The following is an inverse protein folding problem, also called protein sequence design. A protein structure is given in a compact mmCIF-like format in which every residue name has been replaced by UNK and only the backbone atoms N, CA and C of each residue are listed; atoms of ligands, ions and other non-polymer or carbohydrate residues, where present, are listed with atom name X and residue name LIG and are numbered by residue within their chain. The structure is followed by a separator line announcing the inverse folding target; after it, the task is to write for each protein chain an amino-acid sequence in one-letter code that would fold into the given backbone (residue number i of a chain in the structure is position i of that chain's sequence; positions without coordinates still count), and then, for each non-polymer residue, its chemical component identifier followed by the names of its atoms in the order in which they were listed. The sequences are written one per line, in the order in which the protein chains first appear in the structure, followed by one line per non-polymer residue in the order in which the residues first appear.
data_IF_582638658963
#
_entry.id   IF_582638658963
#
_cell.length_a   1.000
_cell.length_b   1.000
_cell.length_c   1.000
_cell.angle_alpha   90.00
_cell.angle_beta   90.00
_cell.angle_gamma   90.00
#
_symmetry.space_group_name_H-M   'P 1'
#
loop_
_entity.id
_entity.type
_entity.pdbx_description
1 polymer ?
#
# COMPACT_ATOMS: atom_id res chain seq x y z
N UNK A 1 -21.23 0.95 -5.45
CA UNK A 1 -20.50 1.01 -4.58
C UNK A 1 -21.10 0.84 -2.80
N UNK A 2 -20.50 0.05 -2.21
CA UNK A 2 -21.29 -0.29 -0.67
C UNK A 2 -21.52 1.60 -0.03
N UNK A 3 -22.50 1.75 0.27
CA UNK A 3 -23.35 3.23 0.87
C UNK A 3 -22.88 2.81 2.05
N UNK A 4 -22.20 2.28 3.08
CA UNK A 4 -21.99 2.31 4.56
C UNK A 4 -21.35 3.73 4.84
N UNK A 5 -21.49 3.96 6.52
CA UNK A 5 -20.91 4.64 6.89
C UNK A 5 -20.03 4.24 8.29
N UNK A 6 -18.95 4.94 8.03
CA UNK A 6 -18.11 4.98 9.61
C UNK A 6 -17.66 5.85 10.29
N UNK A 7 -17.81 5.70 11.15
CA UNK A 7 -17.07 6.90 12.44
C UNK A 7 -15.92 6.46 12.36
N UNK A 8 -14.83 7.32 12.26
CA UNK A 8 -13.61 7.36 12.55
C UNK A 8 -12.78 8.76 13.65
N UNK A 9 -11.56 8.48 14.19
CA UNK A 9 -10.76 9.44 14.22
C UNK A 9 -9.26 9.44 13.54
N UNK A 10 -9.22 10.88 13.27
CA UNK A 10 -8.26 11.54 12.46
C UNK A 10 -7.04 11.26 13.34
N UNK A 11 -6.14 10.18 13.08
CA UNK A 11 -4.94 10.46 13.95
C UNK A 11 -4.03 11.37 13.48
N UNK A 12 -3.86 11.60 11.81
CA UNK A 12 -2.79 12.30 11.39
C UNK A 12 -3.01 12.11 10.17
N UNK A 13 -2.26 13.65 9.39
CA UNK A 13 -2.20 13.07 7.89
C UNK A 13 -1.17 12.14 7.71
N UNK A 14 -1.74 11.05 6.83
CA UNK A 14 -1.06 10.22 6.33
C UNK A 14 -0.16 11.27 5.47
N UNK A 15 1.16 9.96 4.93
CA UNK A 15 1.92 11.10 4.15
C UNK A 15 1.38 12.10 2.95
N UNK A 16 1.46 13.63 3.20
CA UNK A 16 1.14 14.15 2.33
C UNK A 16 2.07 14.03 0.75
N UNK A 17 1.52 12.83 0.01
CA UNK A 17 2.31 12.53 -1.27
C UNK A 17 1.66 12.20 -2.02
N UNK A 18 2.02 13.32 -3.13
CA UNK A 18 0.75 13.07 -4.48
C UNK A 18 -0.52 13.66 -4.76
N UNK A 19 -0.31 14.91 -4.77
CA UNK A 19 -0.65 15.61 -6.07
C UNK A 19 -1.96 15.53 -6.95
N UNK A 20 -3.20 16.07 -6.34
CA UNK A 20 -4.48 16.24 -6.75
C UNK A 20 -4.90 16.68 -8.46
N UNK A 21 -3.82 17.60 -8.28
CA UNK A 21 -2.61 18.43 -9.70
C UNK A 21 -1.73 18.40 -9.69
N UNK A 22 -0.29 18.09 -10.66
CA UNK A 22 1.02 18.47 -10.45
C UNK A 22 0.99 19.90 -10.15
N UNK A 23 1.61 19.72 -8.27
CA UNK A 23 1.90 20.42 -7.12
C UNK A 23 1.02 20.68 -6.12
N UNK A 24 -0.16 19.72 -5.84
CA UNK A 24 -1.01 19.77 -4.76
C UNK A 24 -1.46 18.53 -3.93
N UNK A 25 -0.48 18.26 -2.87
CA UNK A 25 -0.94 17.32 -1.97
C UNK A 25 -2.18 16.69 -1.97
N UNK A 26 -2.49 15.80 -2.24
CA UNK A 26 -3.38 13.99 -1.72
C UNK A 26 -3.42 14.27 -0.17
N UNK A 27 -4.94 14.76 0.20
CA UNK A 27 -5.18 14.59 1.55
C UNK A 27 -5.59 13.15 2.43
N UNK A 28 -4.53 12.18 2.36
CA UNK A 28 -4.15 11.13 2.98
C UNK A 28 -4.28 11.17 4.38
N UNK A 29 -5.04 10.32 5.28
CA UNK A 29 -4.96 10.64 6.41
C UNK A 29 -5.10 9.09 7.26
N UNK A 30 -5.02 8.55 8.10
CA UNK A 30 -4.96 7.22 8.83
C UNK A 30 -6.19 7.86 9.86
N UNK A 31 -6.98 6.84 9.77
CA UNK A 31 -8.09 6.43 10.31
C UNK A 31 -8.29 5.37 11.54
N UNK A 32 -8.59 5.75 12.60
CA UNK A 32 -9.04 5.07 13.55
C UNK A 32 -10.49 4.52 13.40
N UNK A 33 -11.30 3.55 13.52
CA UNK A 33 -12.65 3.15 13.20
C UNK A 33 -13.31 3.36 14.55
N UNK A 34 -14.44 3.44 14.53
CA UNK A 34 -15.24 3.64 16.29
C UNK A 34 -16.23 2.92 15.67
N UNK A 35 -16.81 1.51 16.75
CA UNK A 35 -17.74 0.88 16.27
C UNK A 35 -18.98 0.68 17.41
N UNK A 36 -19.74 0.71 17.29
CA UNK A 36 -20.85 0.48 18.29
C UNK A 36 -20.76 -0.85 18.96
N UNK A 37 -20.55 -0.98 20.30
CA UNK A 37 -19.90 -1.88 21.30
C UNK A 37 -19.30 -2.14 21.03
N UNK A 38 -18.85 -3.52 21.85
CA UNK A 38 -17.44 -4.15 21.62
C UNK A 38 -17.18 -5.18 20.90
N UNK A 39 -16.02 -5.17 20.33
CA UNK A 39 -15.60 -6.07 18.95
C UNK A 39 -15.64 -7.37 19.75
N UNK A 40 -16.03 -8.28 18.95
CA UNK A 40 -16.52 -9.99 19.32
C UNK A 40 -14.87 -10.24 19.81
N UNK A 41 -13.97 -9.86 19.60
CA UNK A 41 -12.69 -10.31 20.38
C UNK A 41 -13.00 -9.79 22.28
N UNK A 42 -13.49 -8.91 22.21
CA UNK A 42 -13.93 -8.22 23.77
C UNK A 42 -12.48 -7.37 24.21
N UNK A 43 -11.29 -7.53 24.01
CA UNK A 43 -10.48 -6.87 24.49
C UNK A 43 -9.69 -5.72 23.18
N UNK A 44 -9.57 -5.63 21.90
CA UNK A 44 -9.64 -4.19 21.44
C UNK A 44 -10.32 -3.01 21.05
N UNK A 45 -10.39 -2.72 22.35
CA UNK A 45 -11.44 -1.90 21.72
C UNK A 45 -11.22 -0.82 23.11
N UNK A 46 -11.30 0.55 23.07
CA UNK A 46 -11.09 2.07 24.15
C UNK A 46 -12.68 2.31 24.08
N UNK A 47 -13.44 2.61 25.07
CA UNK A 47 -15.08 3.33 25.47
C UNK A 47 -14.41 4.59 24.92
N UNK A 48 -15.39 5.41 24.24
CA UNK A 48 -15.60 6.99 24.22
C UNK A 48 -17.00 7.12 25.07
N UNK A 49 -16.79 8.25 25.59
CA UNK A 49 -18.06 8.61 27.03
C UNK A 49 -18.88 9.00 26.32
N UNK A 50 -20.11 8.68 26.64
CA UNK A 50 -20.19 7.83 28.01
C UNK A 50 -20.54 5.69 27.83
N UNK A 51 -19.30 5.37 27.20
CA UNK A 51 -19.55 4.30 27.24
C UNK A 51 -18.50 3.57 28.44
N UNK A 52 -19.40 2.27 29.03
CA UNK A 52 -18.90 2.13 29.98
C UNK A 52 -17.45 0.99 30.04
N UNK A 53 -16.89 1.26 30.86
CA UNK A 53 -14.98 0.92 31.08
C UNK A 53 -15.06 -0.36 31.95
N UNK A 54 -15.98 -0.85 32.53
CA UNK A 54 -15.57 -1.66 33.54
C UNK A 54 -14.82 -2.72 32.83
N UNK A 55 -15.17 -3.22 31.69
CA UNK A 55 -14.62 -4.39 31.15
C UNK A 55 -13.34 -4.44 30.69
N UNK A 56 -12.91 -3.18 30.35
CA UNK A 56 -11.75 -3.20 28.79
C UNK A 56 -10.49 -2.55 29.92
N UNK A 57 -9.94 -2.00 31.28
CA UNK A 57 -8.86 -1.94 31.82
C UNK A 57 -8.09 -0.50 31.25
N UNK A 58 -9.13 0.48 30.47
CA UNK A 58 -8.97 1.51 29.65
C UNK A 58 -9.57 2.58 30.16
N UNK A 59 -9.20 3.87 30.26
CA UNK A 59 -9.93 4.73 30.48
C UNK A 59 -10.64 5.35 29.43
N UNK A 60 -11.95 5.86 29.47
CA UNK A 60 -12.65 6.20 28.52
C UNK A 60 -12.42 7.31 27.85
N UNK A 61 -12.43 7.72 26.70
CA UNK A 61 -11.83 8.50 26.03
C UNK A 61 -12.99 9.60 26.09
N UNK A 62 -12.66 11.32 26.38
CA UNK A 62 -13.87 12.47 26.20
C UNK A 62 -13.99 12.87 25.19
N UNK A 63 -14.95 13.40 24.47
CA UNK A 63 -15.12 13.60 23.44
C UNK A 63 -15.79 14.90 23.63
N UNK A 64 -15.23 16.24 22.77
CA UNK A 64 -15.01 17.53 22.87
C UNK A 64 -16.77 18.49 22.99
N UNK A 65 -17.67 17.36 22.30
CA UNK A 65 -19.53 17.06 22.46
C UNK A 65 -19.59 15.35 22.84
N UNK A 66 -21.35 15.48 23.28
CA UNK A 66 -21.10 14.38 23.39
C UNK A 66 -21.60 13.98 21.85
N UNK A 67 -21.27 12.14 21.42
CA UNK A 67 -21.65 11.62 20.50
C UNK A 67 -23.29 11.17 20.38
N UNK A 68 -23.44 11.12 18.91
CA UNK A 68 -25.06 11.27 18.94
C UNK A 68 -25.24 9.61 19.03
N UNK A 69 -24.42 8.94 18.82
CA UNK A 69 -24.98 7.31 19.19
C UNK A 69 -23.98 7.14 20.55
N UNK A 70 -24.85 6.30 21.64
CA UNK A 70 -24.41 5.78 22.71
C UNK A 70 -23.62 4.35 22.22
N UNK A 71 -23.21 4.16 23.51
CA UNK A 71 -22.11 2.94 23.15
C UNK A 71 -21.13 2.87 22.26
N UNK A 72 -20.35 4.00 21.85
CA UNK A 72 -19.45 3.58 20.95
C UNK A 72 -17.96 3.33 21.78
N UNK A 73 -17.35 2.59 20.79
CA UNK A 73 -15.74 1.96 20.93
C UNK A 73 -14.67 2.21 20.23
N UNK A 74 -13.45 2.91 20.08
CA UNK A 74 -12.35 2.61 19.18
C UNK A 74 -11.85 1.64 19.33
N UNK A 75 -12.65 1.20 18.15
CA UNK A 75 -11.79 -0.57 17.49
C UNK A 75 -10.51 -0.26 17.65
N UNK A 76 -9.44 -0.78 18.37
CA UNK A 76 -8.01 -0.58 18.31
C UNK A 76 -7.15 -1.01 17.53
N UNK A 77 -7.52 -2.39 16.86
CA UNK A 77 -7.78 -2.88 15.72
C UNK A 77 -8.02 -2.61 14.24
N UNK A 78 -8.80 -1.46 14.33
CA UNK A 78 -9.64 -1.12 12.93
C UNK A 78 -9.00 0.05 12.26
N UNK A 79 -8.11 -0.42 11.89
CA UNK A 79 -7.29 0.95 10.88
C UNK A 79 -6.81 1.15 9.83
N UNK A 80 -7.33 2.35 9.27
CA UNK A 80 -6.84 2.37 7.57
C UNK A 80 -6.19 3.35 7.22
N UNK A 81 -5.88 3.77 5.82
CA UNK A 81 -5.50 5.04 5.15
C UNK A 81 -6.47 5.16 4.12
N UNK A 82 -6.89 6.67 3.84
CA UNK A 82 -7.63 6.79 2.92
C UNK A 82 -7.36 8.06 2.26
N UNK A 83 -7.43 8.41 1.14
CA UNK A 83 -7.39 9.56 0.40
C UNK A 83 -8.79 10.34 0.49
N UNK A 84 -9.17 11.52 0.93
CA UNK A 84 -10.33 12.31 1.27
C UNK A 84 -10.73 12.78 -0.28
N UNK A 85 -11.53 12.63 -1.06
CA UNK A 85 -12.26 13.16 -2.24
C UNK A 85 -12.90 14.24 -1.97
N UNK A 86 -13.84 14.07 -1.10
CA UNK A 86 -14.44 15.68 -0.33
C UNK A 86 -14.73 15.38 1.14
N UNK A 87 -14.93 17.13 1.01
CA UNK A 87 -15.02 16.93 2.23
C UNK A 87 -16.18 18.25 2.62
N UNK A 88 -17.48 17.82 3.32
CA UNK A 88 -18.47 18.20 4.08
C UNK A 88 -18.69 18.38 5.38
N UNK A 89 -18.33 20.42 4.78
CA UNK A 89 -18.06 20.92 6.58
C UNK A 89 -19.35 21.23 7.17
N UNK A 90 -19.40 21.16 8.19
CA UNK A 90 -20.68 21.75 9.39
C UNK A 90 -20.41 22.81 9.17
N UNK A 91 -21.43 23.80 9.55
CA UNK A 91 -21.68 25.21 10.69
C UNK A 91 -21.02 24.92 12.11
N UNK A 92 -21.71 23.81 12.71
CA UNK A 92 -21.28 23.69 13.92
C UNK A 92 -19.53 23.20 14.41
N UNK A 93 -19.37 23.29 15.68
CA UNK A 93 -17.71 22.82 15.90
C UNK A 93 -17.56 21.61 16.24
N UNK A 94 -16.19 20.90 14.95
CA UNK A 94 -15.90 19.96 14.93
C UNK A 94 -15.96 19.00 16.10
N UNK A 95 -16.44 17.59 16.16
CA UNK A 95 -16.32 17.24 17.28
C UNK A 95 -14.77 16.50 17.55
N UNK A 96 -13.96 17.29 18.39
CA UNK A 96 -12.78 16.53 18.95
C UNK A 96 -12.40 15.62 20.14
N UNK A 97 -11.20 14.93 20.16
CA UNK A 97 -11.19 14.32 21.12
C UNK A 97 -9.60 15.30 21.75
N UNK A 98 -9.05 15.14 22.68
CA UNK A 98 -8.10 15.51 23.26
C UNK A 98 -6.93 14.96 22.90
N UNK A 99 -5.79 15.88 23.11
CA UNK A 99 -4.31 15.27 22.38
C UNK A 99 -3.54 14.36 23.21
N UNK A 100 -3.93 14.13 24.53
CA UNK A 100 -4.00 13.29 25.75
C UNK A 100 -4.27 11.98 25.47
N UNK A 101 -5.81 12.05 25.02
CA UNK A 101 -6.49 10.69 24.61
C UNK A 101 -6.43 10.39 23.32
N UNK A 102 -6.06 11.02 22.19
CA UNK A 102 -5.94 10.44 20.85
C UNK A 102 -4.10 9.58 21.10
N UNK A 103 -3.52 10.23 21.66
CA UNK A 103 -2.15 9.72 21.88
C UNK A 103 -2.65 8.13 22.64
N UNK A 104 -3.26 8.41 23.75
CA UNK A 104 -3.67 6.88 25.05
C UNK A 104 -3.99 5.89 23.61
N UNK A 105 -5.00 6.55 22.96
CA UNK A 105 -5.74 5.27 22.41
C UNK A 105 -4.78 4.94 21.13
N UNK A 106 -3.40 5.69 20.40
CA UNK A 106 -2.44 4.86 19.48
C UNK A 106 -1.36 4.09 20.21
N UNK A 107 -1.36 4.47 21.23
CA UNK A 107 -0.40 3.28 22.10
C UNK A 107 -1.30 2.13 22.61
N UNK A 108 -2.55 2.54 22.81
CA UNK A 108 -3.13 0.65 22.94
C UNK A 108 -3.17 0.45 21.72
N UNK A 109 -3.91 0.96 20.40
CA UNK A 109 -3.93 0.26 18.98
C UNK A 109 -2.14 -0.41 18.35
N UNK A 110 -1.05 0.48 18.75
CA UNK A 110 -0.27 -0.67 18.81
C UNK A 110 0.52 -1.47 19.57
N UNK A 111 -0.35 -1.46 20.98
CA UNK A 111 0.38 -2.63 22.01
C UNK A 111 -1.24 -3.90 21.45
N UNK A 112 -2.30 -3.50 20.92
CA UNK A 112 -3.43 -4.65 20.47
C UNK A 112 -2.72 -5.31 18.93
N UNK A 113 -2.48 -4.43 18.25
CA UNK A 113 -1.64 -4.45 16.87
C UNK A 113 -0.73 -6.00 16.84
N UNK A 114 0.61 -5.29 18.43
CA UNK A 114 1.39 -6.35 18.57
C UNK A 114 1.35 -7.82 19.06
N UNK A 115 0.19 -7.72 19.90
CA UNK A 115 -0.82 -8.70 20.67
C UNK A 115 -1.23 -9.66 19.79
N UNK A 116 -1.98 -9.17 18.96
CA UNK A 116 -2.48 -9.89 18.10
C UNK A 116 -1.67 -10.94 17.29
N UNK A 117 -0.94 -10.10 16.75
CA UNK A 117 0.10 -10.37 16.00
C UNK A 117 0.88 -11.88 16.94
N UNK A 118 0.79 -11.55 17.97
CA UNK A 118 1.74 -12.94 18.68
C UNK A 118 0.59 -13.53 18.76
N UNK A 119 -0.52 -13.83 19.27
CA UNK A 119 -1.48 -14.53 19.08
C UNK A 119 -2.08 -15.01 17.74
N UNK A 120 -2.16 -14.66 16.55
CA UNK A 120 -2.12 -15.47 15.38
C UNK A 120 -0.87 -16.22 15.02
N UNK A 121 0.58 -15.57 15.39
CA UNK A 121 1.51 -16.73 14.88
C UNK A 121 2.09 -18.08 16.12
N UNK A 122 1.40 -18.13 17.24
CA UNK A 122 0.75 -18.97 18.27
C UNK A 122 -0.12 -19.99 17.87
N UNK A 123 -1.15 -19.23 16.96
CA UNK A 123 -2.76 -20.32 16.82
C UNK A 123 -1.84 -20.36 15.20
N UNK A 124 -0.97 -20.38 14.35
CA UNK A 124 -0.85 -21.30 13.12
C UNK A 124 0.08 -22.55 13.63
N UNK A 125 1.30 -21.84 14.52
CA UNK A 125 1.98 -22.97 15.16
C UNK A 125 1.31 -24.23 16.13
N UNK A 126 0.47 -23.67 16.82
CA UNK A 126 -0.69 -24.81 16.97
C UNK A 126 -1.27 -25.63 15.94
N UNK A 127 -2.08 -24.94 14.87
CA UNK A 127 -2.49 -25.68 13.91
C UNK A 127 -1.30 -26.24 13.11
N UNK A 128 -0.21 -26.37 13.07
CA UNK A 128 0.67 -26.93 12.41
C UNK A 128 1.24 -28.33 13.04
N UNK A 129 1.63 -27.94 14.30
CA UNK A 129 1.71 -28.90 15.26
C UNK A 129 0.72 -29.99 15.58
N UNK A 130 -0.83 -29.76 15.21
CA UNK A 130 -1.60 -30.42 15.60
C UNK A 130 -2.25 -30.88 14.30
N UNK A 131 -0.96 -30.74 13.23
CA UNK A 131 -1.50 -31.82 11.72
C UNK A 131 -0.98 -32.82 11.95
N UNK A 132 -2.16 -34.27 11.96
CA UNK A 132 -1.21 -35.25 12.06
C UNK A 132 -0.77 -35.46 10.74
N UNK A 133 0.41 -36.25 11.50
CA UNK A 133 1.74 -36.92 10.33
C UNK A 133 0.93 -37.64 9.41
N UNK A 134 0.16 -37.12 8.53
CA UNK A 134 0.65 -38.23 7.09
C UNK A 134 1.43 -38.98 6.61
N UNK A 135 1.08 -40.46 6.87
CA UNK A 135 1.91 -41.39 6.27
C UNK A 135 2.41 -41.05 5.02
N UNK A 136 3.87 -40.70 5.21
CA UNK A 136 4.59 -40.81 3.54
C UNK A 136 4.15 -41.84 2.77
N UNK A 137 3.43 -42.00 1.63
CA UNK A 137 3.41 -42.97 0.83
C UNK A 137 5.21 -43.27 0.72
N UNK A 138 5.51 -44.48 1.00
CA UNK A 138 6.84 -45.04 0.96
C UNK A 138 6.81 -45.02 -0.37
N UNK A 139 7.24 -43.96 -0.98
CA UNK A 139 7.58 -44.45 -2.83
C UNK A 139 8.89 -44.95 -2.39
N UNK A 140 8.89 -46.53 -3.59
CA UNK A 140 10.41 -47.10 -3.54
C UNK A 140 11.29 -45.74 -4.48
N UNK A 141 12.72 -45.82 -3.77
CA UNK A 141 14.08 -45.77 -3.60
C UNK A 141 14.22 -45.77 -5.25
N UNK A 142 14.88 -45.08 -6.51
CA UNK A 142 15.79 -44.92 -7.31
C UNK A 142 15.43 -43.76 -8.28
N UNK A 143 15.94 -42.51 -8.05
CA UNK A 143 16.82 -41.60 -9.03
C UNK A 143 17.71 -40.64 -8.28
N UNK A 144 18.70 -40.25 -8.43
CA UNK A 144 19.87 -39.37 -7.79
C UNK A 144 19.64 -38.16 -8.92
N UNK A 145 18.79 -36.74 -8.27
CA UNK A 145 19.23 -36.00 -8.74
C UNK A 145 18.64 -34.68 -8.06
N UNK A 146 19.84 -34.37 -7.07
CA UNK A 146 19.70 -33.12 -6.57
C UNK A 146 20.00 -31.79 -6.75
N UNK A 147 19.91 -30.69 -6.32
CA UNK A 147 18.26 -29.83 -5.70
C UNK A 147 17.94 -28.65 -6.17
N UNK A 148 17.12 -28.00 -7.36
CA UNK A 148 16.83 -26.10 -6.65
C UNK A 148 15.45 -26.00 -7.04
N UNK A 149 14.40 -26.29 -6.32
CA UNK A 149 12.82 -25.34 -5.73
C UNK A 149 12.80 -24.99 -4.64
N UNK A 150 13.39 -23.94 -3.74
CA UNK A 150 13.53 -23.27 -2.66
C UNK A 150 11.68 -22.71 -3.03
N UNK A 151 10.98 -22.99 -2.81
CA UNK A 151 9.43 -22.69 -2.49
C UNK A 151 9.41 -21.37 -1.09
N UNK A 152 9.39 -20.22 -1.46
CA UNK A 152 9.76 -19.15 -0.85
C UNK A 152 8.26 -18.92 -0.16
N UNK A 153 7.61 -19.14 0.62
CA UNK A 153 6.48 -18.93 1.50
C UNK A 153 7.04 -16.83 2.01
N UNK A 154 6.30 -16.26 0.68
CA UNK A 154 6.27 -14.87 1.16
C UNK A 154 5.55 -14.67 2.39
N UNK A 155 5.75 -14.39 3.35
CA UNK A 155 5.19 -13.14 4.30
C UNK A 155 5.17 -11.52 3.75
N UNK A 156 3.86 -11.63 3.20
CA UNK A 156 3.71 -10.21 3.03
C UNK A 156 3.70 -9.21 4.13
N UNK A 157 4.81 -8.52 4.57
CA UNK A 157 5.13 -7.23 4.99
C UNK A 157 4.98 -5.84 4.35
N UNK A 158 3.65 -5.19 4.17
CA UNK A 158 3.70 -3.98 3.39
C UNK A 158 4.71 -3.67 3.39
N UNK A 159 5.74 -3.52 2.41
CA UNK A 159 7.00 -2.70 2.03
C UNK A 159 5.98 -1.25 1.94
N UNK A 160 6.20 0.09 2.69
CA UNK A 160 6.54 0.97 2.63
C UNK A 160 7.81 1.72 1.69
N UNK A 161 7.30 2.33 0.46
CA UNK A 161 8.25 2.85 -0.27
C UNK A 161 9.22 3.93 0.37
N UNK A 162 10.74 3.39 0.58
CA UNK A 162 11.54 3.88 0.90
C UNK A 162 12.36 5.02 -0.02
N UNK A 163 11.45 6.32 -0.92
CA UNK A 163 12.39 6.79 -2.32
C UNK A 163 12.73 7.75 -1.10
N UNK A 164 14.19 7.35 -1.14
CA UNK A 164 15.79 8.03 -1.41
C UNK A 164 15.80 9.07 -2.20
N UNK A 165 15.94 10.30 -2.60
CA UNK A 165 15.84 11.47 -3.36
C UNK A 165 17.71 10.91 -3.68
N UNK A 166 17.89 10.22 -4.22
CA UNK A 166 19.22 9.87 -5.11
C UNK A 166 19.16 9.52 -6.41
N UNK A 167 19.33 10.25 -7.66
CA UNK A 167 19.39 10.02 -8.50
C UNK A 167 19.16 8.58 -8.89
N UNK A 168 18.11 7.72 -8.52
CA UNK A 168 17.87 6.52 -8.91
C UNK A 168 16.84 6.51 -10.28
N UNK A 169 17.47 6.04 -11.08
CA UNK A 169 16.67 5.87 -13.13
C UNK A 169 15.44 5.54 -12.27
N UNK A 170 14.20 5.80 -12.25
CA UNK A 170 12.93 5.18 -11.94
C UNK A 170 12.98 3.86 -11.89
N UNK A 171 12.82 2.76 -11.56
CA UNK A 171 12.89 1.28 -11.54
C UNK A 171 11.44 1.23 -12.31
N UNK A 172 11.60 0.73 -13.37
CA UNK A 172 10.64 0.26 -14.53
C UNK A 172 9.44 -0.10 -14.16
N UNK A 173 9.19 -1.05 -12.46
CA UNK A 173 8.32 -1.42 -11.95
C UNK A 173 8.12 -1.28 -10.48
N UNK A 174 7.50 0.32 -10.48
CA UNK A 174 6.64 0.37 -9.41
C UNK A 174 5.48 -0.11 -9.30
N UNK A 175 5.18 -0.94 -8.95
CA UNK A 175 3.68 -1.54 -8.91
C UNK A 175 2.90 -0.65 -8.60
N UNK A 176 1.59 0.01 -9.05
CA UNK A 176 0.46 0.65 -8.96
C UNK A 176 -0.11 0.49 -7.64
N UNK A 177 -0.47 1.10 -6.85
CA UNK A 177 -0.97 1.33 -5.34
C UNK A 177 -2.29 1.34 -5.40
N UNK A 178 -3.26 0.93 -5.18
CA UNK A 178 -4.49 1.11 -4.69
C UNK A 178 -4.47 2.21 -3.70
N UNK A 179 -5.34 3.22 -3.79
CA UNK A 179 -5.93 4.31 -3.34
C UNK A 179 -7.37 4.55 -3.40
N UNK A 180 -6.92 4.45 -1.69
CA UNK A 180 -8.96 4.28 -1.35
C UNK A 180 -9.18 5.75 -1.40
N UNK A 181 -10.40 6.25 -1.77
CA UNK A 181 -10.92 7.43 -2.00
C UNK A 181 -12.04 7.16 -1.29
N UNK A 182 -12.20 8.29 -0.40
CA UNK A 182 -13.48 8.76 0.68
C UNK A 182 -13.63 9.58 0.77
N UNK A 183 -15.33 10.06 0.63
CA UNK A 183 -16.20 11.23 1.35
C UNK A 183 -16.11 11.42 2.73
N UNK A 184 -15.81 12.48 3.55
CA UNK A 184 -15.60 12.80 5.03
C UNK A 184 -16.85 13.94 5.48
N UNK A 185 -17.77 13.43 6.30
CA UNK A 185 -18.42 14.41 6.89
C UNK A 185 -18.06 14.67 8.26
N UNK A 186 -17.87 16.06 8.64
CA UNK A 186 -17.57 16.65 10.00
C UNK A 186 -18.37 16.95 10.97
N UNK A 187 -19.78 16.59 10.37
CA UNK A 187 -21.48 16.35 11.06
C UNK A 187 -21.46 15.51 11.60
N UNK A 188 -21.29 15.24 12.99
CA UNK A 188 -22.42 14.25 13.38
C UNK A 188 -23.34 13.95 13.32
N UNK A 189 -23.95 15.30 13.38
CA UNK A 189 -25.60 15.24 13.48
C UNK A 189 -26.54 14.52 12.10
N UNK A 190 -25.45 14.44 11.31
CA UNK A 190 -26.17 14.41 9.78
C UNK A 190 -27.67 12.95 9.92
N UNK A 191 -28.20 12.73 10.97
CA UNK A 191 -28.99 11.37 11.11
C UNK A 191 -28.38 10.00 10.37
N UNK A 192 -26.89 9.67 10.44
CA UNK A 192 -26.54 8.49 9.68
C UNK A 192 -26.15 7.15 10.76
N UNK A 193 -26.58 6.44 9.99
CA UNK A 193 -26.23 5.01 10.57
C UNK A 193 -25.16 4.57 10.31
N UNK A 194 -24.24 4.24 11.24
CA UNK A 194 -23.15 3.54 11.53
C UNK A 194 -23.43 2.09 11.21
N UNK A 195 -22.25 1.75 10.02
CA UNK A 195 -21.71 0.35 10.04
C UNK A 195 -20.85 -0.24 10.66
N UNK A 196 -20.12 -1.52 10.79
CA UNK A 196 -19.70 -2.21 12.01
C UNK A 196 -18.38 -1.86 11.06
N UNK A 197 -17.17 -1.37 11.52
CA UNK A 197 -15.81 -1.43 11.41
C UNK A 197 -15.55 -2.72 10.79
N UNK A 198 -15.55 -3.55 11.53
CA UNK A 198 -14.74 -5.17 10.98
C UNK A 198 -15.41 -5.63 9.63
N UNK A 199 -16.49 -4.97 9.11
CA UNK A 199 -17.23 -4.53 7.77
C UNK A 199 -16.52 -4.24 6.63
N UNK A 200 -16.12 -2.82 7.05
CA UNK A 200 -15.03 -1.94 6.01
C UNK A 200 -14.23 -2.76 6.23
N UNK A 201 -13.22 -3.10 7.40
CA UNK A 201 -11.89 -4.30 7.08
C UNK A 201 -11.66 -5.44 6.36
N UNK A 202 -13.30 -6.05 6.39
CA UNK A 202 -13.09 -7.41 5.64
C UNK A 202 -12.99 -7.08 4.10
N UNK A 203 -13.98 -6.03 4.05
CA UNK A 203 -13.77 -5.51 2.53
C UNK A 203 -12.38 -4.79 1.78
N UNK A 204 -11.77 -4.46 2.50
CA UNK A 204 -10.55 -3.51 1.95
C UNK A 204 -9.62 -5.02 2.54
N UNK A 205 -9.62 -5.66 3.21
CA UNK A 205 -9.25 -6.85 2.96
C UNK A 205 -8.92 -7.64 1.67
N UNK A 206 -10.28 -7.95 1.19
CA UNK A 206 -11.07 -7.94 -0.14
C UNK A 206 -10.31 -7.50 -1.50
N UNK A 207 -10.28 -5.90 -1.24
CA UNK A 207 -9.65 -5.34 -2.41
C UNK A 207 -8.54 -5.42 -2.53
N UNK A 208 -7.67 -5.45 -0.99
CA UNK A 208 -6.23 -5.77 -1.10
C UNK A 208 -5.86 -7.35 -1.98
N UNK A 209 -6.56 -8.26 -1.61
CA UNK A 209 -6.45 -9.78 -2.14
C UNK A 209 -6.46 -9.41 -3.81
N UNK A 210 -7.48 -9.18 -4.43
CA UNK A 210 -7.40 -8.39 -5.33
C UNK A 210 -6.30 -7.55 -6.04
N UNK A 211 -6.18 -6.64 -5.96
CA UNK A 211 -4.78 -5.85 -6.05
C UNK A 211 -3.69 -6.76 -6.15
N UNK A 212 -3.11 -7.30 -5.05
CA UNK A 212 -1.99 -8.43 -4.96
C UNK A 212 -2.50 -9.73 -6.24
N UNK A 213 -3.67 -10.06 -6.46
CA UNK A 213 -3.75 -10.95 -7.80
C UNK A 213 -3.29 -10.28 -8.83
N UNK A 214 -3.94 -9.15 -9.29
CA UNK A 214 -3.39 -8.41 -10.32
C UNK A 214 -1.54 -8.33 -10.37
N UNK A 215 -1.24 -7.80 -9.45
CA UNK A 215 0.07 -7.46 -9.36
C UNK A 215 1.00 -8.47 -9.92
N UNK A 216 0.76 -10.00 -9.18
CA UNK A 216 1.42 -10.85 -9.34
C UNK A 216 0.81 -11.58 -11.13
N UNK A 217 -0.16 -11.69 -11.55
CA UNK A 217 -0.69 -11.62 -12.31
C UNK A 217 0.72 -10.07 -13.83
N UNK A 218 0.26 -9.36 -13.41
CA UNK A 218 1.52 -8.27 -14.06
C UNK A 218 2.78 -8.32 -14.37
N UNK A 219 3.13 -8.92 -13.15
CA UNK A 219 4.84 -9.65 -12.95
C UNK A 219 5.22 -10.71 -13.70
N UNK A 220 4.38 -11.65 -13.72
CA UNK A 220 3.97 -12.63 -14.67
C UNK A 220 4.28 -12.67 -15.99
N UNK A 221 3.84 -11.94 -16.37
CA UNK A 221 3.82 -11.05 -18.11
C UNK A 221 4.58 -10.55 -18.08
N UNK A 222 5.02 -9.71 -17.49
CA UNK A 222 6.34 -9.03 -17.89
C UNK A 222 7.32 -9.64 -17.33
N UNK A 223 7.74 -10.69 -17.22
CA UNK A 223 8.55 -11.95 -16.52
C UNK A 223 8.39 -12.89 -18.13
N UNK A 224 7.74 -13.13 -18.39
CA UNK A 224 7.27 -14.19 -19.78
C UNK A 224 7.28 -13.62 -21.21
N UNK A 225 6.97 -12.08 -21.39
CA UNK A 225 6.90 -11.98 -22.70
C UNK A 225 8.25 -10.97 -23.03
N UNK A 226 8.59 -10.26 -21.60
CA UNK A 226 9.89 -9.27 -22.07
C UNK A 226 11.02 -9.90 -22.45
N UNK A 227 11.63 -11.11 -22.14
CA UNK A 227 12.34 -11.93 -22.77
C UNK A 227 12.72 -11.84 -24.32
N UNK A 228 11.36 -11.58 -25.17
CA UNK A 228 11.38 -11.54 -26.54
C UNK A 228 11.15 -10.61 -27.18
N UNK A 229 11.06 -9.12 -26.34
CA UNK A 229 10.86 -8.12 -27.03
C UNK A 229 12.66 -7.80 -26.53
N UNK A 230 13.40 -8.02 -25.68
CA UNK A 230 14.56 -7.92 -25.36
C UNK A 230 15.88 -8.89 -26.05
N UNK A 231 15.32 -10.09 -26.66
CA UNK A 231 15.83 -10.76 -27.94
C UNK A 231 15.87 -10.35 -28.77
N UNK A 232 14.37 -9.44 -29.49
CA UNK A 232 13.79 -8.74 -30.73
C UNK A 232 15.00 -7.37 -30.87
N UNK A 233 15.10 -6.94 -29.63
CA UNK A 233 15.87 -5.37 -29.27
C UNK A 233 17.32 -5.61 -29.95
N UNK A 234 17.60 -6.77 -29.14
CA UNK A 234 19.37 -7.39 -29.23
C UNK A 234 19.32 -8.35 -30.75
N UNK A 235 18.03 -8.12 -31.41
CA UNK A 235 18.06 -8.54 -32.96
C UNK A 235 17.89 -7.59 -34.05
N UNK A 236 17.43 -6.42 -33.36
CA UNK A 236 17.58 -5.51 -34.42
C UNK A 236 19.06 -4.94 -33.75
N UNK A 237 19.36 -4.32 -33.22
CA UNK A 237 20.75 -3.87 -32.55
C UNK A 237 21.90 -4.83 -33.42
N UNK A 238 21.79 -5.99 -33.42
CA UNK A 238 22.66 -7.03 -34.23
C UNK A 238 22.88 -6.80 -35.86
N UNK A 239 21.35 -6.76 -36.27
CA UNK A 239 21.10 -7.24 -37.69
C UNK A 239 21.93 -5.59 -38.45
N UNK A 240 22.38 -4.61 -36.93
CA UNK A 240 23.45 -3.55 -37.71
C UNK A 240 22.31 -2.79 -38.73
N UNK A 241 22.50 -1.19 -39.23
CA UNK A 241 22.15 -0.18 -39.74
C UNK A 241 22.89 -0.98 -41.46
N UNK A 242 21.81 -1.23 -42.45
CA UNK A 242 22.68 -1.32 -44.02
C UNK A 242 23.11 -0.36 -44.46
N UNK A 243 23.35 0.84 -44.10
CA UNK A 243 24.19 1.63 -44.48
C UNK A 243 25.49 1.90 -44.31
N UNK A 244 26.57 1.49 -44.53
CA UNK A 244 28.02 1.66 -44.83
C UNK A 244 28.24 0.27 -45.63
N UNK A 245 28.04 -0.47 -45.95
CA UNK A 245 28.77 -1.08 -47.63
C UNK A 245 28.76 0.52 -48.90
N UNK A 246 29.35 -0.25 -48.94
CA UNK A 246 30.22 0.99 -50.35
C UNK A 246 29.72 0.54 -51.55
N UNK A 247 28.58 0.38 -51.69
CA UNK A 247 28.04 0.11 -53.14
C UNK A 247 28.18 1.48 -53.91
N UNK A 248 29.18 1.94 -55.19
CA UNK A 248 29.29 2.87 -55.82
C UNK A 248 28.06 3.12 -56.21
N UNK A 249 27.14 4.26 -57.00
CA UNK A 249 25.76 3.89 -57.54
C UNK A 249 25.92 3.47 -58.92
N UNK A 250 24.79 2.99 -59.22
CA UNK A 250 24.96 2.51 -60.20
C UNK A 250 23.65 2.82 -61.28
N UNK A 251 24.69 3.65 -62.40
CA UNK A 251 23.68 4.35 -63.16
C UNK A 251 22.59 3.57 -64.01
N UNK A 252 21.44 3.26 -63.69
CA UNK A 252 20.36 2.87 -64.05
C UNK A 252 19.04 3.10 -64.51
N UNK A 253 19.02 3.90 -65.29
CA UNK A 253 18.20 4.34 -66.36
C UNK A 253 16.42 3.49 -66.17
N UNK A 254 15.37 4.73 -65.98
CA UNK A 254 14.12 4.46 -66.17
C UNK A 254 13.39 3.20 -65.53
N UNK A 255 12.37 3.20 -64.81
CA UNK A 255 10.98 2.97 -64.79
C UNK A 255 10.53 2.22 -63.75
N UNK A 256 9.19 2.73 -63.94
CA UNK A 256 8.20 1.63 -62.74
C UNK A 256 7.81 2.22 -60.84
N UNK A 257 7.37 3.16 -60.90
CA UNK A 257 6.89 4.08 -59.51
C UNK A 257 6.49 3.03 -58.21
N UNK A 258 6.87 2.63 -57.55
CA UNK A 258 6.28 2.51 -56.28
C UNK A 258 6.24 4.45 -55.72
N UNK A 259 4.95 4.70 -55.89
CA UNK A 259 4.79 5.46 -54.89
C UNK A 259 4.95 5.76 -53.55
N UNK A 260 6.60 6.06 -52.97
CA UNK A 260 6.74 5.67 -51.53
C UNK A 260 6.38 7.81 -51.57
N UNK A 261 5.13 7.38 -51.00
CA UNK A 261 5.24 8.74 -49.93
C UNK A 261 6.01 9.24 -49.60
N UNK A 262 6.79 10.21 -50.32
CA UNK A 262 7.91 10.89 -49.85
C UNK A 262 7.24 11.68 -48.32
N UNK A 263 7.66 11.27 -47.20
CA UNK A 263 7.30 11.86 -45.62
C UNK A 263 8.08 12.60 -45.67
N UNK A 264 7.64 14.42 -45.75
CA UNK A 264 8.15 15.23 -45.50
C UNK A 264 8.59 16.19 -44.18
N UNK A 265 9.09 16.86 -43.68
CA UNK A 265 8.65 17.35 -42.40
C UNK A 265 7.99 18.01 -42.25
N UNK A 266 6.96 18.10 -43.30
CA UNK A 266 5.56 18.61 -43.17
C UNK A 266 4.57 18.10 -42.47
N UNK A 267 4.94 16.41 -42.70
CA UNK A 267 4.05 15.38 -42.01
C UNK A 267 4.63 15.18 -40.63
N UNK A 268 5.44 15.82 -39.91
CA UNK A 268 5.89 15.63 -38.24
C UNK A 268 4.66 16.43 -37.73
N UNK A 269 4.38 15.59 -36.48
CA UNK A 269 3.25 15.95 -35.82
C UNK A 269 3.37 17.43 -35.14
N UNK A 270 4.71 17.47 -34.66
CA UNK A 270 4.67 19.05 -34.41
C UNK A 270 4.47 20.14 -35.31
N UNK A 271 4.74 20.18 -36.96
CA UNK A 271 4.17 20.85 -37.77
C UNK A 271 3.00 21.06 -38.00
N UNK A 272 1.94 19.97 -37.56
CA UNK A 272 0.71 19.71 -38.02
C UNK A 272 0.05 20.91 -36.23
N UNK A 273 0.57 20.73 -35.21
CA UNK A 273 0.34 21.34 -33.99
C UNK A 273 0.67 22.88 -34.74
N UNK A 274 1.69 23.15 -35.05
CA UNK A 274 2.27 24.88 -35.07
C UNK A 274 1.18 25.33 -36.24
N UNK A 275 0.40 24.81 -37.34
CA UNK A 275 -0.52 24.98 -38.35
C UNK A 275 -1.90 25.49 -37.43
N UNK A 276 -1.74 24.62 -36.61
CA UNK A 276 -3.44 24.53 -35.92
C UNK A 276 -3.01 25.52 -34.89
N UNK A 277 -2.09 25.85 -34.35
CA UNK A 277 -1.76 27.31 -33.51
C UNK A 277 -1.85 28.56 -34.39
N UNK A 278 -1.28 28.58 -35.58
CA UNK A 278 -1.61 30.04 -36.03
C UNK A 278 -2.85 29.75 -37.05
N UNK A 279 -3.48 28.97 -37.40
CA UNK A 279 -5.00 29.32 -37.57
C UNK A 279 -5.69 29.72 -36.54
N UNK A 280 -5.55 29.42 -35.36
CA UNK A 280 -6.14 30.27 -34.20
C UNK A 280 -6.02 31.87 -33.94
N UNK A 281 -5.21 32.10 -33.96
CA UNK A 281 -4.31 33.45 -34.54
C UNK A 281 -5.16 34.77 -35.10
N UNK A 282 -5.83 33.69 -36.05
CA UNK A 282 -6.67 34.98 -37.62
C UNK A 282 -7.75 35.46 -36.76
N UNK A 283 -8.34 35.05 -35.99
CA UNK A 283 -10.09 35.15 -35.20
C UNK A 283 -9.96 36.60 -35.08
N UNK A 284 -10.71 37.59 -34.68
CA UNK A 284 -10.80 39.25 -33.71
C UNK A 284 -11.75 38.62 -32.46
N UNK A 285 -10.96 39.20 -31.51
CA UNK A 285 -11.82 38.93 -30.36
C UNK A 285 -12.84 39.35 -30.21
N UNK A 286 -14.09 38.39 -29.58
CA UNK A 286 -15.15 38.58 -29.39
C UNK A 286 -15.47 39.45 -28.09
N UNK A 287 -16.16 40.52 -28.17
CA UNK A 287 -15.99 41.40 -27.60
C UNK A 287 -16.61 40.83 -25.76
N UNK A 288 -15.99 41.16 -25.18
CA UNK A 288 -16.90 40.71 -23.54
C UNK A 288 -17.17 41.97 -23.26
N UNK A 289 -18.42 41.25 -22.92
CA UNK A 289 -19.82 41.97 -21.89
C UNK A 289 -19.95 41.97 -20.47
N UNK A 290 -19.56 43.51 -20.11
CA UNK A 290 -19.26 42.56 -18.54
C UNK A 290 -20.50 42.85 -17.47
N UNK A 291 -21.06 41.62 -16.95
CA UNK A 291 -21.59 41.83 -15.57
C UNK A 291 -21.59 40.41 -15.09
N UNK A 292 -20.67 40.27 -14.04
CA UNK A 292 -20.42 40.03 -13.00
C UNK A 292 -19.90 40.32 -11.54
N UNK A 293 -20.21 40.18 -10.54
CA UNK A 293 -20.26 40.73 -9.36
C UNK A 293 -18.64 40.43 -8.19
N UNK A 294 -18.34 40.99 -7.86
CA UNK A 294 -17.00 41.24 -7.15
C UNK A 294 -16.95 40.33 -6.02
N UNK A 295 -16.35 39.19 -5.92
CA UNK A 295 -15.86 38.36 -4.98
C UNK A 295 -15.02 38.89 -3.99
N UNK A 296 -15.15 38.90 -3.07
CA UNK A 296 -14.14 39.90 -1.87
C UNK A 296 -13.03 38.95 -1.05
N UNK A 297 -11.80 39.38 -1.94
CA UNK A 297 -10.56 38.58 -1.42
C UNK A 297 -10.64 38.88 0.31
N UNK A 298 -10.69 38.18 1.46
CA UNK A 298 -10.43 38.29 2.50
C UNK A 298 -9.16 36.82 3.46
N UNK A 299 -8.15 37.83 3.45
CA UNK A 299 -7.37 37.53 4.60
C UNK A 299 -6.59 36.16 4.94
N UNK A 300 -5.33 36.62 4.84
CA UNK A 300 -4.08 35.95 4.86
C UNK A 300 -4.26 34.64 6.06
N UNK A 301 -3.93 33.73 6.09
CA UNK A 301 -4.04 32.96 7.59
C UNK A 301 -1.94 31.94 7.19
N UNK A 302 -1.43 33.03 7.80
CA UNK A 302 -0.08 32.16 8.23
C UNK A 302 0.08 30.77 9.05
N UNK A 303 -0.09 29.62 8.97
CA UNK A 303 0.34 28.41 9.43
C UNK A 303 1.52 27.67 9.72
N UNK A 304 2.44 28.03 10.17
CA UNK A 304 4.04 27.29 10.39
C UNK A 304 3.38 25.94 11.09
N UNK A 305 3.82 25.06 10.51
CA UNK A 305 3.48 23.73 10.56
C UNK A 305 5.12 22.78 9.81
N UNK A 306 6.28 23.83 10.42
CA UNK A 306 7.29 23.27 10.54
C UNK A 306 7.77 22.07 11.25
N UNK A 307 7.20 22.22 12.43
CA UNK A 307 8.08 20.95 13.67
C UNK A 307 7.73 19.77 13.82
N UNK A 308 6.48 18.91 12.82
CA UNK A 308 6.28 17.86 14.03
C UNK A 308 6.80 16.79 12.71
N UNK A 309 6.86 16.87 11.28
CA UNK A 309 6.52 15.84 10.44
C UNK A 309 7.73 15.10 10.58
N UNK A 310 8.78 15.24 11.77
CA UNK A 310 10.36 14.19 11.79
C UNK A 310 10.07 13.28 12.25
N UNK A 311 9.35 13.05 13.66
CA UNK A 311 9.66 12.19 14.33
C UNK A 311 9.24 10.88 14.38
N UNK A 312 8.21 10.97 13.02
CA UNK A 312 7.59 9.10 13.22
C UNK A 312 8.14 8.43 12.19
N UNK A 313 8.56 8.94 11.05
CA UNK A 313 8.95 7.89 9.66
C UNK A 313 10.13 7.06 10.34
N UNK A 314 10.92 7.20 11.75
CA UNK A 314 11.37 6.33 12.03
C UNK A 314 11.18 5.07 12.57
N UNK A 315 9.83 5.04 13.38
CA UNK A 315 9.46 4.17 13.96
C UNK A 315 8.57 2.85 13.68
N UNK A 316 7.44 3.31 12.53
CA UNK A 316 7.37 2.16 12.03
C UNK A 316 8.00 1.63 11.17
N UNK A 317 9.02 2.05 10.35
CA UNK A 317 10.13 1.52 9.59
C UNK A 317 11.29 0.68 11.10
N UNK A 318 10.93 1.12 12.03
CA UNK A 318 11.72 0.30 12.98
C UNK A 318 10.47 -0.17 13.72
N UNK A 319 9.69 -0.85 13.43
CA UNK A 319 8.89 -1.67 13.63
C UNK A 319 9.00 -2.87 12.65
N UNK A 320 8.54 -2.59 11.81
CA UNK A 320 8.62 -3.32 10.55
C UNK A 320 9.99 -4.09 10.47
N UNK A 321 11.26 -3.01 10.35
CA UNK A 321 12.46 -3.55 10.94
C UNK A 321 13.32 -4.65 11.93
N UNK A 322 12.28 -4.14 13.38
CA UNK A 322 12.23 -5.29 14.35
C UNK A 322 11.34 -6.59 14.31
N UNK A 323 10.26 -6.73 13.94
CA UNK A 323 9.57 -7.56 13.43
C UNK A 323 10.48 -8.45 12.49
N UNK A 324 11.03 -8.20 11.14
CA UNK A 324 12.19 -9.03 10.62
C UNK A 324 13.29 -9.33 11.31
N UNK A 325 13.90 -8.69 11.79
CA UNK A 325 15.17 -9.04 12.46
C UNK A 325 14.93 -10.01 14.07
N UNK A 326 13.85 -10.07 14.61
CA UNK A 326 13.40 -10.85 15.38
C UNK A 326 12.74 -11.98 14.98
N UNK A 327 12.11 -12.02 13.86
CA UNK A 327 11.88 -13.25 12.77
C UNK A 327 13.17 -14.17 12.33
N UNK A 328 14.16 -13.59 12.09
CA UNK A 328 15.48 -13.73 11.46
C UNK A 328 16.16 -14.70 12.59
N UNK A 329 16.34 -13.94 13.77
CA UNK A 329 16.37 -14.38 14.88
C UNK A 329 16.64 -15.36 15.41
N UNK A 330 15.10 -15.33 15.22
CA UNK A 330 14.18 -17.04 15.99
C UNK A 330 14.30 -18.35 14.80
N UNK A 331 14.43 -17.95 13.69
CA UNK A 331 14.46 -18.64 12.78
C UNK A 331 16.31 -19.19 12.33
N UNK A 332 17.25 -18.50 12.59
CA UNK A 332 18.61 -18.95 13.41
C UNK A 332 18.41 -19.74 14.35
N UNK A 333 17.97 -19.68 15.57
CA UNK A 333 18.08 -20.23 16.57
C UNK A 333 17.78 -21.62 16.49
N UNK A 334 16.29 -21.89 15.66
CA UNK A 334 16.11 -22.95 15.27
C UNK A 334 16.96 -24.02 14.66
N UNK A 335 17.50 -22.88 13.70
CA UNK A 335 18.57 -24.04 12.88
C UNK A 335 19.23 -24.28 13.76
N UNK A 336 20.14 -23.79 14.64
CA UNK A 336 21.04 -24.00 15.19
C UNK A 336 20.85 -25.75 16.67
N UNK A 337 19.58 -25.22 17.48
CA UNK A 337 19.21 -26.38 18.11
C UNK A 337 18.60 -27.65 16.99
N UNK A 338 18.68 -27.61 16.21
CA UNK A 338 18.42 -28.97 15.69
C UNK A 338 19.34 -29.91 14.98
N UNK A 339 21.17 -29.49 14.86
CA UNK A 339 21.75 -30.21 14.98
C UNK A 339 22.85 -30.97 15.96
N UNK A 340 22.34 -31.09 16.72
CA UNK A 340 22.73 -31.99 17.94
C UNK A 340 21.76 -32.82 18.26
N UNK A 341 21.75 -33.79 17.52
CA UNK A 341 21.09 -35.49 18.17
C UNK A 341 21.84 -36.26 16.85
N UNK A 342 22.43 -37.47 17.81
CA UNK A 342 22.43 -38.44 17.40
C UNK A 342 23.83 -38.77 17.31
N UNK A 343 24.87 -38.89 18.16
CA UNK A 343 25.96 -39.79 18.23
C UNK A 343 26.04 -40.57 19.86
N UNK A 344 25.00 -41.90 19.18
CA UNK A 344 25.20 -43.42 20.30
C UNK A 344 26.19 -43.28 20.90
N UNK A 345 26.50 -43.46 22.20
CA UNK A 345 27.62 -44.09 22.69
C UNK A 345 27.76 -45.57 22.75
N UNK A 346 28.67 -46.01 21.94
CA UNK A 346 29.23 -47.35 21.79
C UNK A 346 29.15 -48.23 23.38
N UNK A 347 28.33 -49.15 23.36
CA UNK A 347 28.50 -50.24 24.62
C UNK A 347 29.94 -50.75 25.04
N UNK A 348 30.32 -50.33 26.26
CA UNK A 348 31.30 -50.63 26.85
C UNK A 348 31.41 -52.35 27.35
N UNK A 349 32.12 -53.31 26.04
CA UNK A 349 31.98 -54.44 27.46
C UNK A 349 32.59 -54.67 28.50
N UNK A 350 32.34 -55.23 29.38
CA UNK A 350 32.59 -55.54 30.69
C UNK A 350 33.53 -56.76 30.22
N UNK A 351 34.67 -57.07 30.93
CA UNK A 351 35.31 -58.31 31.22
C UNK A 351 34.83 -59.10 31.73
N UNK A 352 34.32 -60.69 31.62
CA UNK A 352 34.54 -61.36 32.45
C UNK A 352 35.95 -61.78 32.78
N UNK A 353 36.14 -62.36 33.95
CA UNK A 353 37.34 -63.30 34.62
C UNK A 353 37.42 -63.52 36.24
N UNK A 354 37.05 -64.14 36.72
CA UNK A 354 37.27 -65.83 37.12
C UNK A 354 38.58 -65.16 38.84
#
# INVERSE_FOLDING_TARGET
MPKSKYLAIIDTLGHARIELEPGLPKLEYRLLCVGRGLPVEGYPAVPLDPAHSESLERPAVVTSAPLPWPDCYVHTLEAFTACISRLHKSPQNVVSISKQDLHAVLKYSVYDQYRHGQEKVAAYEAAQAARPAASQPAYPDDVDASPAHSVHSYSSSSASGSGSDSGRTASPFQPRRMDLHMEMWLDLNAGHKLSDPKLLTSELDQLESIEKDWAMRIAHEIVTKRPRTSAWLRGVDAAGDPETADVAPPVVAGGVGTEDIDIGPEDAIEHRIERAAKSLEGYPPAKSNPHYPKVRTSTTATWSAKASALRTRTWDLAQALASRVSMFLMSLAKGFAGGTRGRSPKPKKRPDNA
#
